data_IF_042248524882
#
_entry.id   IF_042248524882
#
_cell.length_a   1.000
_cell.length_b   1.000
_cell.length_c   1.000
_cell.angle_alpha   90.00
_cell.angle_beta   90.00
_cell.angle_gamma   90.00
#
_symmetry.space_group_name_H-M   'P 1'
#
loop_
_entity.id
_entity.type
_entity.pdbx_description
1 polymer ?
#
# COMPACT_ATOMS: atom_id res chain seq x y z
N UNK A 1 -11.54 -10.38 9.94
CA UNK A 1 -12.64 -9.03 9.81
C UNK A 1 -13.66 -9.72 10.11
N UNK A 2 -14.58 -10.83 9.04
CA UNK A 2 -15.34 -11.16 9.19
C UNK A 2 -16.14 -11.80 10.60
N UNK A 3 -15.01 -12.78 11.43
CA UNK A 3 -15.20 -13.58 12.59
C UNK A 3 -15.28 -12.52 13.99
N UNK A 4 -14.94 -11.32 13.36
CA UNK A 4 -15.13 -10.66 14.28
C UNK A 4 -16.16 -9.48 14.71
N UNK A 5 -17.14 -9.55 13.64
CA UNK A 5 -18.07 -8.72 13.22
C UNK A 5 -18.13 -7.67 12.39
N UNK A 6 -16.66 -7.40 11.66
CA UNK A 6 -16.29 -6.42 10.56
C UNK A 6 -16.51 -6.58 9.15
N UNK A 7 -17.71 -6.41 8.47
CA UNK A 7 -18.27 -6.83 7.05
C UNK A 7 -18.08 -5.95 6.13
N UNK A 8 -17.43 -5.64 4.92
CA UNK A 8 -17.28 -4.85 4.08
C UNK A 8 -18.78 -4.28 3.92
N UNK A 9 -18.67 -2.48 3.89
CA UNK A 9 -20.17 -2.61 2.77
C UNK A 9 -21.34 -2.38 4.23
N UNK A 10 -20.86 -3.04 5.02
CA UNK A 10 -21.86 -3.11 6.44
C UNK A 10 -21.52 -1.44 7.30
N UNK A 11 -23.00 -0.88 7.99
CA UNK A 11 -22.45 0.50 8.54
C UNK A 11 -21.13 1.82 8.00
N UNK A 12 -21.02 1.47 6.94
CA UNK A 12 -20.71 1.94 5.81
C UNK A 12 -18.79 2.02 6.30
N UNK A 13 -18.43 1.05 6.28
CA UNK A 13 -17.24 0.42 6.71
C UNK A 13 -16.68 0.18 5.01
N UNK A 14 -15.68 0.93 4.75
CA UNK A 14 -14.71 0.33 3.53
C UNK A 14 -13.49 0.19 4.19
N UNK A 15 -13.11 -0.76 3.16
CA UNK A 15 -11.55 -1.13 3.17
C UNK A 15 -10.72 -0.78 2.30
N UNK A 16 -9.99 -0.14 2.44
CA UNK A 16 -8.48 0.79 1.75
C UNK A 16 -7.43 -0.48 1.74
N UNK A 17 -6.26 -0.72 0.69
CA UNK A 17 -5.42 -0.90 0.84
C UNK A 17 -4.38 -0.04 0.77
N UNK A 18 -3.04 -0.38 1.47
CA UNK A 18 -1.66 0.96 1.72
C UNK A 18 -1.10 0.14 0.14
N UNK A 19 -1.06 0.53 -1.53
CA UNK A 19 0.29 0.73 -2.34
C UNK A 19 1.86 0.91 -1.79
N UNK A 20 2.00 0.26 -1.05
CA UNK A 20 3.47 0.51 -0.75
C UNK A 20 4.22 -0.68 -1.32
N UNK A 21 3.91 -2.42 -1.33
CA UNK A 21 4.41 -3.00 -2.29
C UNK A 21 4.91 -2.65 -3.58
N UNK A 22 5.78 -2.79 -4.64
CA UNK A 22 5.74 -2.37 -6.32
C UNK A 22 4.49 -3.48 -6.54
N UNK A 23 4.29 -4.63 -6.23
CA UNK A 23 3.31 -5.81 -6.51
C UNK A 23 2.12 -5.47 -6.29
N UNK A 24 1.54 -4.34 -5.69
CA UNK A 24 0.56 -3.73 -5.29
C UNK A 24 -0.55 -3.08 -6.50
N UNK A 25 1.08 -1.82 -6.88
CA UNK A 25 0.81 -1.68 -8.67
C UNK A 25 0.72 -2.09 -9.37
N UNK A 26 1.60 -3.15 -9.84
CA UNK A 26 1.63 -3.72 -10.83
C UNK A 26 0.19 -4.51 -11.31
N UNK A 27 -0.28 -5.44 -9.89
CA UNK A 27 -1.76 -6.17 -9.66
C UNK A 27 -2.90 -5.28 -9.68
N UNK A 28 -2.84 -3.62 -9.85
CA UNK A 28 -4.01 -3.24 -9.39
C UNK A 28 -5.10 -3.35 -9.24
N UNK A 29 -5.49 -3.78 -10.65
CA UNK A 29 -6.57 -4.18 -11.20
C UNK A 29 -7.14 -5.84 -10.39
N UNK A 30 -6.15 -6.33 -9.60
CA UNK A 30 -6.69 -7.80 -9.02
C UNK A 30 -6.64 -7.27 -7.75
N UNK A 31 -5.99 -6.12 -6.95
CA UNK A 31 -6.68 -5.98 -5.74
C UNK A 31 -7.61 -5.06 -5.66
N UNK A 32 -8.24 -4.20 -6.95
CA UNK A 32 -9.32 -3.46 -6.70
C UNK A 32 -10.74 -4.07 -6.75
N UNK A 33 -10.69 -5.42 -6.92
CA UNK A 33 -12.04 -6.57 -6.67
C UNK A 33 -11.86 -7.17 -5.62
N UNK A 34 -11.18 -6.23 -4.36
CA UNK A 34 -10.89 -6.83 -3.15
C UNK A 34 -11.12 -5.76 -1.81
N UNK A 35 -11.16 -4.23 -2.12
CA UNK A 35 -10.66 -2.85 -1.72
C UNK A 35 -11.68 -2.15 -2.42
N UNK A 36 -11.82 -1.06 -1.58
CA UNK A 36 -13.15 0.15 -1.81
C UNK A 36 -12.26 1.14 -2.37
N UNK A 37 -11.04 1.19 -1.74
CA UNK A 37 -9.90 2.07 -2.71
C UNK A 37 -8.30 1.87 -2.35
N UNK A 38 -7.51 3.39 -2.37
CA UNK A 38 -5.95 2.69 -2.65
C UNK A 38 -5.44 4.31 -1.40
N UNK A 39 -4.41 3.77 -0.39
CA UNK A 39 -3.62 5.34 -0.10
C UNK A 39 -2.22 4.67 -0.57
N UNK A 40 -1.93 5.69 -1.49
CA UNK A 40 -0.36 5.13 -1.52
C UNK A 40 0.48 5.82 -0.27
N UNK A 41 1.49 4.68 -0.39
CA UNK A 41 2.61 4.59 0.53
C UNK A 41 3.72 4.94 -0.34
N UNK A 42 3.85 6.45 -0.17
CA UNK A 42 4.62 6.76 -1.28
C UNK A 42 6.29 6.56 -0.78
N UNK A 43 6.65 6.77 0.13
CA UNK A 43 7.81 6.67 1.15
C UNK A 43 8.58 4.58 0.81
N UNK A 44 7.61 3.71 1.01
CA UNK A 44 8.39 2.43 1.15
C UNK A 44 7.75 1.69 -0.45
N UNK A 45 6.86 2.52 -1.21
CA UNK A 45 6.18 2.34 -2.94
C UNK A 45 8.04 2.51 -3.74
N UNK A 46 8.43 3.62 -3.13
CA UNK A 46 9.80 4.30 -3.84
C UNK A 46 10.90 3.63 -2.91
N UNK A 47 11.23 3.00 -1.89
CA UNK A 47 12.13 2.57 -1.55
C UNK A 47 12.20 1.35 -2.29
N UNK A 48 11.16 0.40 -1.91
CA UNK A 48 10.66 -0.90 -2.24
C UNK A 48 11.19 -1.21 -4.28
N UNK A 49 10.80 0.32 -4.73
CA UNK A 49 10.63 0.02 -6.59
C UNK A 49 12.37 0.59 -7.21
N UNK A 50 13.14 1.58 -6.24
CA UNK A 50 14.28 1.90 -6.03
C UNK A 50 15.37 1.19 -6.12
N UNK A 51 14.85 -0.23 -4.88
CA UNK A 51 15.52 -1.11 -4.28
C UNK A 51 16.87 -0.35 -3.57
N UNK A 52 16.57 1.13 -2.68
CA UNK A 52 17.28 1.88 -2.33
C UNK A 52 16.48 2.35 -0.51
N UNK A 53 17.66 2.26 0.18
CA UNK A 53 17.16 2.52 1.71
C UNK A 53 17.26 3.89 2.13
N UNK A 54 16.07 4.31 2.89
CA UNK A 54 15.79 6.07 2.67
C UNK A 54 17.10 6.62 4.14
N UNK A 55 17.25 5.48 4.65
CA UNK A 55 18.08 5.67 5.84
C UNK A 55 19.60 5.40 5.55
N UNK A 56 20.01 5.50 4.56
CA UNK A 56 21.28 4.79 4.34
C UNK A 56 22.46 6.03 3.98
N UNK A 57 23.43 6.42 5.35
CA UNK A 57 23.57 7.25 5.20
C UNK A 57 24.80 7.70 3.54
N UNK A 58 25.06 6.65 2.89
CA UNK A 58 26.08 6.80 1.80
C UNK A 58 24.49 7.93 1.06
N UNK A 59 23.23 7.63 0.93
CA UNK A 59 22.73 8.31 -0.03
C UNK A 59 22.27 9.62 0.83
N UNK A 60 22.34 9.88 1.76
CA UNK A 60 22.40 11.17 2.59
C UNK A 60 23.22 12.17 1.95
N UNK A 61 23.62 11.96 0.99
CA UNK A 61 24.65 13.10 0.22
C UNK A 61 23.72 13.60 -0.94
N UNK A 62 22.90 12.88 -1.75
CA UNK A 62 21.63 12.81 -2.83
C UNK A 62 20.66 13.51 -1.95
N UNK A 63 20.57 13.44 -1.09
CA UNK A 63 19.17 13.67 -0.32
C UNK A 63 18.64 15.44 -0.62
#
# INVERSE_FOLDING_TARGET
MMKNGLKRGENGLELYMMTEIPNNVKLAEEFAKFFDGFSIGSNDLKQLTLGVDTDCELLSAIR
#
